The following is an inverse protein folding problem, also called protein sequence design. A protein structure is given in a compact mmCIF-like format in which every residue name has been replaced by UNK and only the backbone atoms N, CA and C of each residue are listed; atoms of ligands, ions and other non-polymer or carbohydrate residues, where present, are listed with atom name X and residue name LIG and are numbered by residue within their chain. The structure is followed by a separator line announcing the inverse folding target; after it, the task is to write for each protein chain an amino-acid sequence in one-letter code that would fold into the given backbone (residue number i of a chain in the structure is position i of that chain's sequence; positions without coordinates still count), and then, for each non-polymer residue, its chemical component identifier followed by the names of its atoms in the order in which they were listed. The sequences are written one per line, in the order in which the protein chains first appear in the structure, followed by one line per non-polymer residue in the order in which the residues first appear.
data_IF_547056134557
#
_entry.id   IF_547056134557
#
_cell.length_a   1.000
_cell.length_b   1.000
_cell.length_c   1.000
_cell.angle_alpha   90.00
_cell.angle_beta   90.00
_cell.angle_gamma   90.00
#
_symmetry.space_group_name_H-M   'P 1'
#
loop_
_entity.id
_entity.type
_entity.pdbx_description
1 polymer ?
#
# COMPACT_ATOMS: atom_id res chain seq x y z
N UNK A 1 -50.10 3.36 -7.78
CA UNK A 1 -48.74 3.12 -7.92
C UNK A 1 -49.00 2.65 -6.83
N UNK A 2 -48.41 0.63 -6.31
CA UNK A 2 -48.57 0.72 -4.90
C UNK A 2 -46.77 1.35 -4.21
N UNK A 3 -46.87 1.45 -2.96
CA UNK A 3 -45.54 2.09 -2.27
C UNK A 3 -44.73 0.76 -1.93
N UNK A 4 -43.37 0.69 -2.67
CA UNK A 4 -42.31 -0.28 -2.33
C UNK A 4 -42.60 -0.77 -0.79
N UNK A 5 -42.57 -2.09 -0.57
CA UNK A 5 -42.04 -2.62 0.87
C UNK A 5 -41.03 -1.92 1.76
N UNK A 6 -41.04 -2.40 3.31
CA UNK A 6 -40.26 -1.80 4.09
C UNK A 6 -38.71 -2.28 3.76
N UNK A 7 -37.50 -1.76 3.53
CA UNK A 7 -36.43 -2.30 3.07
C UNK A 7 -35.28 -1.15 2.91
N UNK A 8 -34.02 -2.25 2.13
CA UNK A 8 -32.97 -1.42 2.09
C UNK A 8 -32.69 -0.54 0.89
N UNK A 9 -33.34 0.37 0.42
CA UNK A 9 -32.97 1.45 -0.66
C UNK A 9 -31.87 2.50 -0.81
N UNK A 10 -31.55 2.71 -2.42
CA UNK A 10 -30.23 3.65 -2.61
C UNK A 10 -30.82 4.69 -2.81
N UNK A 11 -30.61 6.22 -1.68
CA UNK A 11 -30.96 7.00 -1.44
C UNK A 11 -30.38 8.13 -2.45
N UNK A 12 -30.12 7.65 -3.58
CA UNK A 12 -29.03 8.88 -4.53
C UNK A 12 -27.70 9.33 -4.92
N UNK A 13 -27.53 9.67 -3.39
CA UNK A 13 -25.80 9.66 -3.00
C UNK A 13 -24.92 8.38 -2.22
N UNK A 14 -25.24 7.72 -3.40
CA UNK A 14 -24.23 6.41 -3.30
C UNK A 14 -24.35 5.72 -1.64
N UNK A 15 -25.33 6.37 -1.12
CA UNK A 15 -25.78 5.15 0.45
C UNK A 15 -27.21 4.58 0.23
N UNK A 16 -27.12 3.65 0.91
CA UNK A 16 -28.46 2.96 1.11
C UNK A 16 -29.30 3.22 2.51
N UNK A 17 -30.17 3.65 2.37
CA UNK A 17 -31.11 4.48 3.82
C UNK A 17 -32.42 2.56 3.78
N UNK A 18 -32.61 3.05 4.93
CA UNK A 18 -33.85 2.21 5.23
C UNK A 18 -35.42 3.16 5.10
N UNK A 19 -36.01 2.42 4.47
CA UNK A 19 -37.86 2.70 4.45
C UNK A 19 -38.28 2.11 4.99
N UNK A 20 -39.26 2.63 5.52
CA UNK A 20 -40.08 2.18 6.53
C UNK A 20 -41.86 1.97 5.90
N UNK A 21 -41.99 2.08 4.66
CA UNK A 21 -43.16 2.40 3.56
C UNK A 21 -43.89 3.57 4.08
N UNK A 22 -43.52 4.45 4.83
CA UNK A 22 -43.92 5.81 4.42
C UNK A 22 -42.74 7.05 4.40
N UNK A 23 -41.57 6.66 4.75
CA UNK A 23 -40.80 7.52 4.67
C UNK A 23 -39.19 6.85 4.58
N UNK A 24 -38.24 7.93 4.24
CA UNK A 24 -36.58 7.37 4.36
C UNK A 24 -36.81 7.50 5.92
N UNK A 25 -35.68 6.78 6.92
CA UNK A 25 -35.01 6.72 7.84
C UNK A 25 -34.08 7.54 7.41
N UNK A 26 -33.40 8.27 9.13
CA UNK A 26 -31.72 8.70 8.72
C UNK A 26 -31.05 7.33 9.15
N UNK A 27 -31.94 6.58 9.28
CA UNK A 27 -30.71 5.40 9.43
C UNK A 27 -29.93 4.75 8.03
N UNK A 28 -28.39 4.81 8.18
CA UNK A 28 -27.14 4.44 6.67
C UNK A 28 -27.06 3.34 7.07
N UNK A 29 -27.50 2.31 6.22
CA UNK A 29 -26.80 1.42 6.53
C UNK A 29 -25.06 1.20 7.07
N UNK A 30 -25.01 0.26 7.82
CA UNK A 30 -23.73 0.29 8.82
C UNK A 30 -22.72 -0.17 7.50
N UNK A 31 -21.70 0.88 7.51
CA UNK A 31 -20.59 0.25 6.32
C UNK A 31 -20.04 -1.33 6.99
N UNK A 32 -18.96 -2.19 6.24
CA UNK A 32 -18.63 -3.34 6.84
C UNK A 32 -17.21 -2.86 7.36
N UNK A 33 -16.82 -3.48 8.57
CA UNK A 33 -15.59 -2.62 9.32
C UNK A 33 -14.68 -3.14 8.37
N UNK A 34 -13.68 -2.37 8.26
CA UNK A 34 -12.19 -2.20 7.28
C UNK A 34 -11.41 -3.78 7.61
N UNK A 35 -11.24 -4.28 7.26
CA UNK A 35 -10.49 -5.80 7.82
C UNK A 35 -8.80 -5.34 7.34
N UNK A 36 -8.61 -4.71 8.86
CA UNK A 36 -7.22 -4.24 9.08
C UNK A 36 -5.81 -5.04 8.84
N UNK A 37 -6.21 -6.45 9.13
CA UNK A 37 -5.10 -7.62 8.82
C UNK A 37 -4.67 -7.59 7.90
N UNK A 38 -5.67 -7.93 6.70
CA UNK A 38 -4.83 -7.59 5.20
C UNK A 38 -3.83 -6.45 4.87
N UNK A 39 -4.64 -4.89 5.41
CA UNK A 39 -3.87 -3.69 5.51
C UNK A 39 -2.91 -3.58 6.08
N UNK A 40 -2.56 -4.16 7.51
CA UNK A 40 -1.15 -4.36 7.95
C UNK A 40 0.25 -5.44 7.45
N UNK A 41 -0.57 -6.56 6.46
CA UNK A 41 0.16 -7.64 6.19
C UNK A 41 0.51 -7.17 4.78
N UNK A 42 0.11 -5.69 4.41
CA UNK A 42 0.54 -4.83 3.02
C UNK A 42 1.72 -4.55 3.50
N UNK A 43 1.98 -3.65 4.63
CA UNK A 43 2.81 -3.12 4.91
C UNK A 43 4.16 -3.85 5.67
N UNK A 44 4.35 -4.95 6.56
CA UNK A 44 4.98 -6.03 6.84
C UNK A 44 5.54 -6.59 5.89
N UNK A 45 5.03 -7.04 4.95
CA UNK A 45 5.44 -7.71 3.32
C UNK A 45 6.96 -7.40 3.06
N UNK A 46 7.40 -6.09 3.37
CA UNK A 46 8.40 -5.44 2.95
C UNK A 46 10.08 -5.92 3.09
N UNK A 47 9.43 -6.76 4.87
CA UNK A 47 10.78 -7.72 5.18
C UNK A 47 10.89 -9.02 3.90
N UNK A 48 9.75 -9.25 4.15
CA UNK A 48 9.81 -11.00 3.65
C UNK A 48 9.54 -11.20 1.79
N UNK A 49 8.69 -10.40 1.59
CA UNK A 49 8.14 -10.16 0.24
C UNK A 49 7.93 -8.86 -0.44
N UNK A 50 8.78 -7.93 -0.90
CA UNK A 50 8.66 -6.84 -0.68
C UNK A 50 7.59 -5.82 -1.94
N UNK A 51 7.63 -6.88 -3.08
CA UNK A 51 7.12 -6.71 -4.29
C UNK A 51 5.88 -7.50 -4.43
N UNK A 52 6.22 -8.81 -4.45
CA UNK A 52 5.11 -9.76 -4.72
C UNK A 52 3.86 -9.84 -3.65
N UNK A 53 3.89 -9.80 -2.55
CA UNK A 53 2.97 -9.93 -1.05
C UNK A 53 1.87 -9.05 -1.40
N UNK A 54 2.52 -7.32 -1.41
CA UNK A 54 1.21 -6.08 -1.60
C UNK A 54 0.22 -6.06 -2.69
N UNK A 55 1.74 -6.51 -4.19
CA UNK A 55 0.42 -6.91 -4.89
C UNK A 55 -0.33 -8.16 -5.03
N UNK A 56 -0.38 -9.74 -4.72
CA UNK A 56 -1.49 -9.92 -4.49
C UNK A 56 -2.62 -9.92 -3.17
N UNK A 57 -1.92 -9.02 -2.19
CA UNK A 57 -2.96 -8.31 -0.71
C UNK A 57 -3.98 -7.62 -1.98
N UNK A 58 -3.49 -6.75 -3.12
CA UNK A 58 -3.95 -5.68 -3.65
C UNK A 58 -5.03 -6.23 -4.86
N UNK A 59 -4.81 -7.39 -5.79
CA UNK A 59 -5.35 -8.17 -6.44
C UNK A 59 -6.09 -9.53 -5.60
N UNK A 60 -5.93 -9.93 -4.72
CA UNK A 60 -7.30 -10.54 -3.80
C UNK A 60 -8.24 -9.78 -3.15
N UNK A 61 -8.02 -9.43 -1.34
CA UNK A 61 -8.28 -9.04 -0.14
C UNK A 61 -8.63 -7.41 -0.91
N UNK A 62 -7.75 -6.68 -1.50
CA UNK A 62 -8.01 -5.49 -1.96
C UNK A 62 -8.93 -4.97 -2.98
N UNK A 63 -9.35 -6.47 -3.66
CA UNK A 63 -10.80 -6.41 -4.61
C UNK A 63 -11.95 -6.31 -3.75
N UNK A 64 -12.20 -6.90 -3.08
CA UNK A 64 -13.05 -6.97 -1.48
C UNK A 64 -13.49 -5.57 -0.65
N UNK A 65 -12.19 -5.34 -0.40
CA UNK A 65 -11.95 -3.70 0.67
C UNK A 65 -10.99 -2.93 0.29
N UNK A 66 -12.10 -1.37 -0.38
CA UNK A 66 -11.16 -0.41 -0.79
C UNK A 66 -10.12 0.10 0.14
N UNK A 67 -10.07 -0.26 1.75
CA UNK A 67 -9.43 0.09 2.49
C UNK A 67 -8.36 -0.91 2.68
N UNK A 68 -8.52 -2.04 2.47
CA UNK A 68 -7.06 -3.12 2.00
C UNK A 68 -6.67 -2.83 0.68
N UNK A 69 -7.51 -2.24 0.01
CA UNK A 69 -6.88 -1.80 -1.84
C UNK A 69 -5.98 -0.60 -1.59
N UNK A 70 -6.09 0.16 -1.08
CA UNK A 70 -5.43 1.60 -0.46
C UNK A 70 -3.95 1.35 0.53
N UNK A 71 -3.90 0.75 1.56
CA UNK A 71 -3.09 0.07 2.01
C UNK A 71 -1.78 -0.52 1.30
N UNK A 72 -2.31 -1.55 0.66
CA UNK A 72 -1.59 -2.77 -0.49
C UNK A 72 -1.11 -1.37 -1.74
N UNK A 73 -1.80 -0.69 -2.14
CA UNK A 73 -1.08 0.19 -2.76
C UNK A 73 -0.24 0.94 -2.57
N UNK A 74 0.17 1.41 -1.35
CA UNK A 74 0.59 3.00 -0.92
C UNK A 74 2.05 1.82 -0.59
N UNK A 75 1.75 0.18 -0.09
CA UNK A 75 3.11 -0.51 0.32
C UNK A 75 3.73 -0.95 -0.79
N UNK A 76 3.00 -1.23 -1.85
CA UNK A 76 3.37 -1.62 -3.25
C UNK A 76 3.98 -0.39 -4.21
N UNK A 77 3.77 0.98 -3.88
CA UNK A 77 4.18 1.92 -4.64
C UNK A 77 5.93 1.94 -3.78
N UNK A 78 5.31 1.98 -2.48
CA UNK A 78 7.15 2.43 -1.59
C UNK A 78 8.38 1.20 -1.94
N UNK A 79 7.81 0.11 -1.83
CA UNK A 79 8.44 -0.81 -2.28
C UNK A 79 9.10 -1.05 -3.13
N UNK A 80 8.37 -1.09 -4.76
CA UNK A 80 8.49 -0.65 -5.85
C UNK A 80 9.55 0.30 -5.91
N UNK A 81 9.50 1.01 -5.54
CA UNK A 81 10.46 2.55 -5.61
C UNK A 81 12.08 2.12 -4.53
N UNK A 82 11.79 1.84 -4.15
CA UNK A 82 12.71 1.04 -2.53
C UNK A 82 13.53 -0.04 -3.72
N UNK A 83 12.98 -0.68 -4.44
CA UNK A 83 13.49 -2.13 -5.57
C UNK A 83 14.00 -1.27 -6.53
N UNK A 84 13.55 -0.48 -7.07
CA UNK A 84 14.34 0.52 -7.95
C UNK A 84 14.95 0.91 -8.02
N UNK A 85 15.48 1.81 -6.82
CA UNK A 85 16.32 2.80 -6.41
C UNK A 85 17.69 2.12 -5.88
N UNK A 86 16.91 0.90 -5.04
CA UNK A 86 17.99 -0.29 -4.63
C UNK A 86 18.86 -0.62 -5.94
N UNK A 87 18.30 -1.77 -6.75
CA UNK A 87 18.83 -2.17 -7.98
C UNK A 87 19.24 -1.57 -8.67
N UNK A 88 19.33 -0.31 -9.24
CA UNK A 88 19.72 0.87 -10.17
C UNK A 88 21.30 1.14 -9.07
N UNK A 89 20.89 1.45 -8.08
CA UNK A 89 22.09 2.01 -7.62
C UNK A 89 23.11 1.08 -7.17
N UNK A 90 22.86 -0.54 -6.68
CA UNK A 90 23.82 -1.45 -6.37
C UNK A 90 24.36 -2.55 -8.32
N UNK A 91 23.22 -2.77 -8.50
CA UNK A 91 23.30 -3.28 -9.77
C UNK A 91 24.07 -2.48 -11.07
N UNK A 92 23.47 -1.43 -11.38
CA UNK A 92 23.87 -0.94 -11.85
C UNK A 92 25.31 -0.28 -12.27
N UNK A 93 25.67 0.49 -10.70
CA UNK A 93 27.15 1.02 -10.21
C UNK A 93 28.12 -0.44 -10.30
N UNK A 94 27.56 -1.71 -10.00
CA UNK A 94 28.48 -2.94 -9.92
C UNK A 94 28.74 -3.16 -11.43
N UNK A 95 27.83 -3.00 -12.51
CA UNK A 95 28.06 -3.73 -13.41
C UNK A 95 29.01 -2.30 -14.37
N UNK A 96 28.53 -1.36 -14.30
CA UNK A 96 29.78 -0.44 -14.18
C UNK A 96 31.45 -0.42 -13.77
N UNK A 97 31.16 -0.74 -12.28
CA UNK A 97 32.90 -0.67 -11.95
C UNK A 97 33.43 -1.77 -12.63
N UNK A 98 32.91 -3.54 -12.59
CA UNK A 98 33.28 -4.16 -12.94
C UNK A 98 33.52 -3.66 -15.15
N UNK A 99 32.67 -3.48 -15.41
CA UNK A 99 33.06 -3.02 -17.35
C UNK A 99 34.27 -2.16 -17.08
N UNK A 100 34.40 -1.11 -16.30
CA UNK A 100 35.92 -0.19 -16.30
C UNK A 100 36.77 -0.74 -16.18
N UNK A 101 37.13 -2.21 -15.54
CA UNK A 101 38.24 -2.33 -14.70
C UNK A 101 37.62 -4.00 -14.84
N UNK A 102 37.99 -4.83 -15.69
CA UNK A 102 37.25 -6.22 -16.63
C UNK A 102 38.81 -6.78 -15.55
N UNK A 103 40.09 -6.71 -15.39
CA UNK A 103 41.33 -7.32 -14.96
C UNK A 103 41.74 -7.74 -13.54
N UNK A 104 40.40 -6.84 -12.66
CA UNK A 104 40.61 -6.61 -11.49
C UNK A 104 39.87 -7.69 -10.60
N UNK A 105 40.78 -8.70 -10.23
CA UNK A 105 39.51 -9.58 -9.57
C UNK A 105 39.07 -9.09 -7.98
N UNK A 106 39.50 -8.03 -7.81
CA UNK A 106 38.79 -7.52 -6.14
C UNK A 106 37.25 -7.11 -6.21
N UNK A 107 36.57 -6.83 -5.59
CA UNK A 107 35.24 -6.33 -5.40
C UNK A 107 35.39 -5.15 -5.36
N UNK A 108 34.40 -4.12 -6.36
CA UNK A 108 34.53 -2.95 -6.26
C UNK A 108 34.59 -2.06 -4.46
N UNK A 109 35.64 -1.28 -4.42
CA UNK A 109 35.61 -0.59 -3.15
C UNK A 109 34.65 0.33 -2.75
N UNK A 110 33.54 1.02 -3.61
CA UNK A 110 32.19 1.65 -3.33
C UNK A 110 31.12 0.24 -2.80
N UNK A 111 31.28 -0.96 -3.09
CA UNK A 111 30.45 -1.92 -2.15
C UNK A 111 30.78 -1.78 -0.61
N UNK A 112 31.61 -1.96 -0.10
CA UNK A 112 31.98 -0.99 1.19
C UNK A 112 30.98 -0.07 1.97
N UNK A 113 31.13 0.89 0.95
CA UNK A 113 30.38 1.97 1.31
C UNK A 113 28.78 2.30 1.30
N UNK A 114 28.10 1.71 -0.12
CA UNK A 114 27.11 1.01 -0.58
C UNK A 114 26.51 0.30 0.71
N UNK A 115 26.31 -0.71 1.39
CA UNK A 115 26.01 -2.35 1.86
C UNK A 115 25.76 -1.24 3.52
N UNK A 116 26.61 -0.33 4.11
CA UNK A 116 25.95 0.41 5.47
C UNK A 116 25.03 1.38 4.95
N UNK A 117 25.02 2.09 3.64
CA UNK A 117 23.91 3.18 3.49
C UNK A 117 22.53 2.31 2.96
N UNK A 118 22.51 1.08 2.39
CA UNK A 118 21.30 0.32 2.30
C UNK A 118 21.00 -0.33 3.74
N UNK A 119 21.76 -0.36 4.27
CA UNK A 119 21.14 -0.98 5.52
C UNK A 119 20.09 0.54 6.33
N UNK A 120 20.45 1.68 6.39
CA UNK A 120 19.90 2.93 6.60
C UNK A 120 18.76 3.43 6.04
N UNK A 121 19.23 3.33 4.81
CA UNK A 121 17.62 3.46 4.04
C UNK A 121 17.14 2.61 4.14
N UNK A 122 17.15 1.23 4.05
CA UNK A 122 16.18 -0.13 4.12
C UNK A 122 15.46 0.20 5.77
N UNK A 123 16.79 0.41 6.61
CA UNK A 123 15.95 1.01 8.04
C UNK A 123 14.87 2.35 8.02
N UNK A 124 14.71 2.98 7.20
CA UNK A 124 14.10 4.44 6.82
C UNK A 124 12.83 4.03 6.25
N UNK A 125 12.74 3.31 5.28
CA UNK A 125 11.89 2.45 4.52
C UNK A 125 10.84 1.40 5.43
N UNK A 126 11.78 0.69 6.48
CA UNK A 126 10.93 -0.18 7.07
C UNK A 126 10.49 0.62 8.35
N UNK A 127 10.81 1.37 8.82
CA UNK A 127 10.19 2.34 9.81
C UNK A 127 9.23 3.14 9.55
N UNK A 128 8.89 3.84 8.20
CA UNK A 128 7.81 3.82 7.42
C UNK A 128 6.97 2.83 8.03
N UNK A 129 7.00 1.99 7.15
CA UNK A 129 6.03 0.49 7.07
C UNK A 129 5.64 0.41 8.00
N UNK A 130 6.51 0.33 9.32
CA UNK A 130 5.89 -0.10 10.58
C UNK A 130 4.91 1.25 10.89
N UNK A 131 5.03 2.07 10.68
CA UNK A 131 4.10 3.74 10.99
C UNK A 131 2.89 3.35 10.10
N UNK A 132 3.32 2.76 8.82
CA UNK A 132 1.99 2.12 7.81
C UNK A 132 1.23 1.29 8.53
N UNK A 133 2.09 0.07 8.95
CA UNK A 133 0.85 -1.06 9.61
C UNK A 133 0.55 -0.53 10.82
N UNK A 134 1.24 0.27 11.87
CA UNK A 134 0.32 1.04 13.21
C UNK A 134 -0.72 1.73 12.86
N UNK A 135 -0.76 2.47 11.61
CA UNK A 135 -2.24 3.22 11.55
C UNK A 135 -2.77 2.59 10.71
N UNK A 136 -3.00 1.55 9.89
CA UNK A 136 -3.36 0.63 9.28
C UNK A 136 -4.52 -0.17 10.53
N UNK A 137 -4.18 -0.99 11.10
CA UNK A 137 -4.45 -1.58 12.67
C UNK A 137 -5.40 -0.30 13.14
N UNK A 138 -4.57 1.03 13.04
CA UNK A 138 -5.97 1.56 14.04
C UNK A 138 -7.36 2.64 12.91
N UNK A 139 -7.34 1.74 12.01
CA UNK A 139 -8.29 2.11 10.82
C UNK A 139 -8.10 3.78 9.97
N UNK A 140 -6.73 4.23 10.28
CA UNK A 140 -6.64 5.21 9.39
C UNK A 140 -5.70 4.59 7.98
N UNK A 141 -6.38 5.75 7.36
CA UNK A 141 -6.30 5.51 5.80
C UNK A 141 -4.56 6.31 5.95
N UNK A 142 -3.47 5.96 5.79
CA UNK A 142 -2.09 6.24 6.00
C UNK A 142 -1.63 6.13 4.62
N UNK A 143 -0.54 7.08 4.23
CA UNK A 143 0.02 7.78 3.32
C UNK A 143 1.42 7.60 3.18
N UNK A 144 2.56 7.27 2.50
CA UNK A 144 3.44 7.40 2.36
C UNK A 144 3.86 8.72 1.93
N UNK A 145 5.05 9.42 3.00
CA UNK A 145 5.33 10.97 2.70
C UNK A 145 6.00 10.94 1.27
N UNK A 146 6.81 9.69 1.08
CA UNK A 146 8.16 10.06 -0.14
C UNK A 146 7.32 8.39 -1.35
N UNK A 147 6.55 8.32 -1.27
CA UNK A 147 5.83 7.20 -2.03
C UNK A 147 5.87 8.38 -3.77
N UNK A 148 6.59 7.40 -4.60
CA UNK A 148 5.80 7.60 -6.33
C UNK A 148 4.86 7.42 -6.83
N UNK A 149 3.50 7.59 -7.00
CA UNK A 149 2.59 6.81 -7.25
C UNK A 149 2.17 5.79 -8.73
N UNK A 150 3.38 4.43 -8.94
CA UNK A 150 3.56 3.88 -10.11
C UNK A 150 1.95 3.18 -10.01
N UNK A 151 1.11 3.00 -8.84
CA UNK A 151 0.04 2.25 -8.94
C UNK A 151 -0.83 3.41 -8.55
N UNK A 152 -2.03 3.39 -9.70
CA UNK A 152 -2.86 3.91 -9.06
C UNK A 152 -4.39 3.19 -7.96
N UNK A 153 -5.03 3.65 -7.14
CA UNK A 153 -5.77 3.18 -5.90
C UNK A 153 -6.20 3.28 -4.95
N UNK A 154 -5.01 4.83 -4.21
CA UNK A 154 -5.05 5.10 -3.26
C UNK A 154 -6.03 6.14 -3.21
N UNK A 155 -7.23 6.35 -2.44
CA UNK A 155 -8.48 7.01 -3.06
C UNK A 155 -7.92 8.12 -2.10
N UNK A 156 -8.28 9.64 -2.35
CA UNK A 156 -8.11 10.46 -1.39
C UNK A 156 -9.06 10.35 -0.22
N UNK A 157 -8.09 10.77 0.96
CA UNK A 157 -9.54 11.03 2.31
C UNK A 157 -9.74 12.59 1.99
N UNK A 158 -11.11 12.26 1.59
CA UNK A 158 -11.70 13.81 1.35
C UNK A 158 -12.17 13.75 2.97
N UNK A 159 -11.45 15.05 3.62
CA UNK A 159 -11.52 15.88 4.67
C UNK A 159 -12.66 16.20 4.79
#
# INVERSE_FOLDING_TARGET
MSSPPAGWYPDGSGHVRWWDGVARTGSVMPQPQPHTTWAVLSHVSFVVMPVMAPLVIRLTAGRQDPFVRHHATEALNVQILFAIVWNILIGGLTIASVAANPDDPNPPAWLFISIPLAFLAGAAVLGMAIRGAVQASRRVWWRYPVSIRFVRGARRAES
#
